data_IF_482965666238
#
_entry.id   IF_482965666238
#
_cell.length_a   1.000
_cell.length_b   1.000
_cell.length_c   1.000
_cell.angle_alpha   90.00
_cell.angle_beta   90.00
_cell.angle_gamma   90.00
#
_symmetry.space_group_name_H-M   'P 1'
#
loop_
_entity.id
_entity.type
_entity.pdbx_description
1 polymer ?
#
# COMPACT_ATOMS: atom_id res chain seq x y z
N UNK A 1 -64.47 -53.14 14.03
CA UNK A 1 -63.92 -53.53 12.65
C UNK A 1 -62.94 -52.68 12.62
N UNK A 2 -61.76 -53.07 12.41
CA UNK A 2 -61.07 -51.72 12.14
C UNK A 2 -60.69 -51.91 10.54
N UNK A 3 -61.25 -50.37 9.43
CA UNK A 3 -61.58 -50.60 8.57
C UNK A 3 -60.02 -50.27 7.84
N UNK A 4 -59.52 -51.22 6.50
CA UNK A 4 -57.93 -51.53 6.45
C UNK A 4 -57.32 -50.01 5.84
N UNK A 5 -58.77 -49.42 5.60
CA UNK A 5 -58.63 -48.08 5.09
C UNK A 5 -58.17 -46.69 6.09
N UNK A 6 -58.42 -47.14 7.18
CA UNK A 6 -57.44 -46.16 8.24
C UNK A 6 -56.61 -46.33 8.92
N UNK A 7 -55.96 -47.74 7.98
CA UNK A 7 -54.57 -48.02 8.30
C UNK A 7 -53.44 -47.33 7.03
N UNK A 8 -54.13 -48.12 5.86
CA UNK A 8 -53.40 -47.07 4.55
C UNK A 8 -53.15 -45.32 5.20
N UNK A 9 -54.37 -44.47 5.79
CA UNK A 9 -54.18 -43.40 5.77
C UNK A 9 -53.47 -43.11 6.64
N UNK A 10 -53.56 -43.27 8.28
CA UNK A 10 -52.66 -43.07 8.83
C UNK A 10 -50.81 -43.55 8.89
N UNK A 11 -50.78 -44.93 7.98
CA UNK A 11 -49.36 -44.88 7.37
C UNK A 11 -48.98 -43.70 6.40
N UNK A 12 -49.62 -43.32 5.57
CA UNK A 12 -49.92 -42.04 4.42
C UNK A 12 -49.35 -40.86 5.02
N UNK A 13 -49.76 -40.90 6.27
CA UNK A 13 -49.69 -39.88 6.89
C UNK A 13 -48.35 -39.55 7.63
N UNK A 14 -48.01 -41.04 8.48
CA UNK A 14 -46.61 -41.08 9.25
C UNK A 14 -45.88 -40.72 8.40
N UNK A 15 -45.54 -41.57 6.65
CA UNK A 15 -44.67 -40.95 5.91
C UNK A 15 -44.79 -39.64 5.38
N UNK A 16 -45.48 -38.97 5.06
CA UNK A 16 -45.39 -37.45 4.92
C UNK A 16 -44.95 -36.75 6.12
N UNK A 17 -45.27 -37.08 7.53
CA UNK A 17 -44.28 -36.31 8.65
C UNK A 17 -43.30 -36.82 8.32
N UNK A 18 -43.00 -37.84 8.19
CA UNK A 18 -41.44 -38.36 8.32
C UNK A 18 -40.82 -37.67 6.91
N UNK A 19 -41.18 -37.61 5.72
CA UNK A 19 -40.71 -37.01 4.77
C UNK A 19 -40.01 -35.23 5.26
N UNK A 20 -41.61 -34.67 5.52
CA UNK A 20 -41.24 -33.61 6.23
C UNK A 20 -40.23 -33.04 7.03
N UNK A 21 -39.88 -34.01 8.19
CA UNK A 21 -38.65 -33.62 8.84
C UNK A 21 -37.71 -34.06 8.68
N UNK A 22 -37.29 -34.88 7.49
CA UNK A 22 -36.17 -35.22 6.76
C UNK A 22 -35.76 -33.59 5.65
N UNK A 23 -36.73 -33.07 5.30
CA UNK A 23 -36.78 -31.93 4.38
C UNK A 23 -36.02 -30.91 5.29
N UNK A 24 -36.90 -30.56 6.47
CA UNK A 24 -36.27 -29.33 7.43
C UNK A 24 -35.44 -29.63 7.89
N UNK A 25 -34.56 -31.09 7.92
CA UNK A 25 -33.36 -31.34 8.14
C UNK A 25 -32.39 -30.57 7.10
N UNK A 26 -32.71 -31.39 6.31
CA UNK A 26 -31.43 -31.15 5.01
C UNK A 26 -31.61 -29.79 4.86
N UNK A 27 -32.64 -29.17 4.97
CA UNK A 27 -32.53 -27.20 4.92
C UNK A 27 -31.39 -26.65 6.23
N UNK A 28 -31.80 -27.22 6.89
CA UNK A 28 -30.93 -26.63 8.22
C UNK A 28 -29.57 -27.31 8.01
N UNK A 29 -29.14 -28.48 7.66
CA UNK A 29 -27.63 -28.50 7.70
C UNK A 29 -27.08 -27.75 6.36
N UNK A 30 -28.01 -27.72 5.12
CA UNK A 30 -27.44 -26.80 3.81
C UNK A 30 -27.05 -25.67 4.19
N UNK A 31 -28.15 -24.71 5.10
CA UNK A 31 -28.29 -23.25 5.66
C UNK A 31 -27.08 -23.55 6.51
N UNK A 32 -26.47 -24.19 7.41
CA UNK A 32 -25.84 -23.83 8.73
C UNK A 32 -24.41 -23.68 7.61
N UNK A 33 -24.08 -24.93 6.49
CA UNK A 33 -23.21 -24.76 5.62
C UNK A 33 -22.76 -23.03 5.02
N UNK A 34 -23.59 -23.54 4.50
CA UNK A 34 -23.85 -21.74 3.50
C UNK A 34 -23.54 -20.93 4.18
N UNK A 35 -24.04 -20.71 5.11
CA UNK A 35 -23.59 -19.44 6.08
C UNK A 35 -21.90 -19.47 7.14
N UNK A 36 -21.44 -20.67 7.24
CA UNK A 36 -19.92 -20.83 7.58
C UNK A 36 -19.20 -20.60 6.31
N UNK A 37 -19.49 -21.07 5.12
CA UNK A 37 -18.97 -20.46 4.27
C UNK A 37 -18.65 -19.21 3.55
N UNK A 38 -20.02 -18.29 3.67
CA UNK A 38 -19.91 -16.99 3.80
C UNK A 38 -19.40 -16.53 4.65
N UNK A 39 -19.42 -16.71 6.35
CA UNK A 39 -18.50 -15.94 7.21
C UNK A 39 -16.70 -16.02 6.69
N UNK A 40 -16.72 -17.28 6.47
CA UNK A 40 -15.02 -17.95 6.18
C UNK A 40 -14.59 -16.64 4.72
N UNK A 41 -15.61 -16.33 3.53
CA UNK A 41 -15.42 -15.48 2.80
C UNK A 41 -15.77 -14.06 3.25
N UNK A 42 -16.02 -13.65 3.92
CA UNK A 42 -16.28 -12.81 4.68
C UNK A 42 -15.08 -12.31 5.41
N UNK A 43 -14.65 -13.50 6.40
CA UNK A 43 -13.53 -13.43 7.19
C UNK A 43 -11.81 -12.85 6.35
N UNK A 44 -11.79 -13.81 5.40
CA UNK A 44 -10.98 -13.36 4.28
C UNK A 44 -10.77 -12.12 3.21
N UNK A 45 -12.36 -11.46 3.01
CA UNK A 45 -11.95 -10.24 2.40
C UNK A 45 -12.09 -9.46 3.41
N UNK A 46 -12.05 -9.10 4.85
CA UNK A 46 -11.50 -8.62 5.82
C UNK A 46 -10.54 -8.24 5.94
N UNK A 47 -9.79 -9.74 6.00
CA UNK A 47 -7.99 -9.73 5.90
C UNK A 47 -7.59 -8.75 4.76
N UNK A 48 -7.92 -9.56 3.36
CA UNK A 48 -7.34 -8.87 2.43
C UNK A 48 -7.75 -7.41 2.31
N UNK A 49 -8.88 -6.91 2.96
CA UNK A 49 -9.12 -5.34 2.98
C UNK A 49 -8.57 -4.80 3.69
N UNK A 50 -7.87 -5.33 5.16
CA UNK A 50 -6.87 -4.54 5.92
C UNK A 50 -5.11 -4.82 5.71
N UNK A 51 -4.84 -5.69 5.08
CA UNK A 51 -3.74 -6.20 4.23
C UNK A 51 -3.42 -4.98 3.38
N UNK A 52 -4.61 -5.00 2.43
CA UNK A 52 -4.08 -3.76 1.59
C UNK A 52 -4.29 -2.11 1.69
N UNK A 53 -4.73 -2.15 2.87
CA UNK A 53 -4.72 -0.89 4.13
C UNK A 53 -3.50 -0.44 4.39
N UNK A 54 -2.90 -1.18 4.88
CA UNK A 54 -1.64 -1.69 5.95
C UNK A 54 -0.69 -2.03 4.63
N UNK A 55 -0.59 -2.19 3.54
CA UNK A 55 0.45 -2.44 2.05
C UNK A 55 0.18 -0.33 1.54
N UNK A 56 -0.84 -0.07 1.58
CA UNK A 56 -0.87 1.11 1.00
C UNK A 56 0.10 2.34 1.57
N UNK A 57 -0.73 1.68 3.60
CA UNK A 57 -0.02 2.81 4.14
C UNK A 57 1.28 3.23 4.39
N UNK A 58 2.05 2.08 4.18
CA UNK A 58 3.64 1.90 4.26
C UNK A 58 4.02 2.05 2.86
N UNK A 59 3.75 2.11 1.50
CA UNK A 59 4.17 2.46 0.57
C UNK A 59 3.62 4.36 0.49
N UNK A 60 2.75 4.78 1.09
CA UNK A 60 2.83 6.06 1.28
C UNK A 60 3.46 6.95 2.57
N UNK A 61 4.08 6.21 3.43
CA UNK A 61 5.40 6.57 4.06
C UNK A 61 6.55 6.43 3.74
N UNK A 62 6.75 5.16 2.66
CA UNK A 62 7.83 5.04 2.28
C UNK A 62 8.65 6.40 1.66
N UNK A 63 7.34 6.66 0.45
CA UNK A 63 7.45 8.02 -0.48
C UNK A 63 7.74 9.17 -0.12
N UNK A 64 6.85 9.33 1.36
CA UNK A 64 6.94 10.54 2.55
C UNK A 64 8.50 10.47 2.77
N UNK A 65 8.84 10.16 3.22
CA UNK A 65 10.12 9.80 4.20
C UNK A 65 11.69 10.02 2.96
N UNK A 66 11.48 9.37 1.60
CA UNK A 66 12.31 9.73 0.59
C UNK A 66 12.25 11.24 -0.06
N UNK A 67 10.70 11.90 0.46
CA UNK A 67 10.89 13.02 -0.33
C UNK A 67 11.48 14.09 0.90
N UNK A 68 10.92 13.56 2.25
CA UNK A 68 11.59 14.60 2.82
C UNK A 68 12.99 14.25 2.90
N UNK A 69 13.79 13.26 2.86
CA UNK A 69 14.75 12.86 3.22
C UNK A 69 15.65 13.98 2.01
N UNK A 70 14.83 13.79 0.53
CA UNK A 70 15.32 14.40 -0.52
C UNK A 70 15.16 15.85 -0.66
N UNK A 71 14.19 16.95 0.23
CA UNK A 71 14.40 18.04 0.88
C UNK A 71 14.82 19.03 1.52
N UNK A 72 15.43 17.82 2.72
CA UNK A 72 16.25 18.06 3.59
C UNK A 72 17.92 18.57 2.99
N UNK A 73 17.90 17.06 1.89
CA UNK A 73 19.37 17.46 1.32
C UNK A 73 19.56 18.46 0.22
N UNK A 74 18.70 18.94 -0.18
CA UNK A 74 18.00 20.04 -1.21
C UNK A 74 18.58 21.43 -0.54
N UNK A 75 17.36 21.35 0.99
CA UNK A 75 17.47 22.50 1.69
C UNK A 75 19.24 22.93 2.69
N UNK A 76 19.87 21.65 2.49
CA UNK A 76 21.29 21.82 3.44
C UNK A 76 21.72 22.38 2.36
N UNK A 77 21.86 21.55 0.72
CA UNK A 77 22.51 21.99 -0.33
C UNK A 77 22.58 23.66 -0.63
N UNK A 78 20.87 24.17 -0.33
CA UNK A 78 20.50 25.32 -0.66
C UNK A 78 21.33 26.33 0.15
N UNK A 79 21.42 26.20 1.48
CA UNK A 79 21.92 26.87 2.86
C UNK A 79 23.42 26.89 2.90
N UNK A 80 23.73 25.95 2.44
CA UNK A 80 25.32 25.81 2.25
C UNK A 80 25.99 27.20 1.06
N UNK A 81 25.36 26.77 0.10
CA UNK A 81 26.02 27.49 -1.46
C UNK A 81 25.25 29.41 -1.10
N UNK A 82 24.39 29.02 -0.41
CA UNK A 82 23.63 30.37 -0.03
C UNK A 82 24.83 31.34 0.77
N UNK A 83 25.05 30.64 1.93
CA UNK A 83 25.79 30.75 3.16
C UNK A 83 27.34 31.20 2.51
N UNK A 84 27.93 30.48 1.62
CA UNK A 84 29.29 30.66 0.62
C UNK A 84 29.01 31.75 -0.05
N UNK A 85 27.60 31.86 -0.90
CA UNK A 85 28.08 33.11 -1.99
C UNK A 85 27.64 34.14 -0.66
N UNK A 86 26.70 34.74 0.17
CA UNK A 86 27.38 35.67 1.13
C UNK A 86 28.40 36.35 2.25
N UNK A 87 29.28 34.51 2.59
CA UNK A 87 30.44 35.08 3.23
C UNK A 87 31.53 34.94 2.14
N UNK A 88 30.96 35.28 1.29
CA UNK A 88 32.29 35.11 0.09
C UNK A 88 33.15 36.77 0.31
N UNK A 89 34.34 36.98 0.18
CA UNK A 89 35.62 36.93 0.29
C UNK A 89 35.71 38.51 -0.61
N UNK A 90 35.31 38.58 -2.00
CA UNK A 90 34.45 39.55 -2.69
C UNK A 90 33.50 38.86 -4.14
N UNK A 91 33.11 39.58 -5.38
CA UNK A 91 32.73 38.92 -5.89
C UNK A 91 32.80 37.98 -7.11
N UNK A 92 33.87 37.72 -7.26
CA UNK A 92 34.68 36.75 -8.26
C UNK A 92 34.26 35.71 -7.19
N UNK A 93 34.54 35.09 -5.98
CA UNK A 93 34.44 34.29 -5.20
C UNK A 93 32.70 33.68 -4.72
N UNK A 94 31.85 35.31 -4.99
CA UNK A 94 30.90 34.14 -4.75
C UNK A 94 30.18 33.70 -6.05
N UNK A 95 30.74 34.88 -7.26
CA UNK A 95 30.62 33.92 -8.80
C UNK A 95 30.88 32.54 -9.14
N UNK A 96 31.93 31.85 -8.56
CA UNK A 96 32.52 31.07 -8.23
C UNK A 96 31.62 29.99 -7.46
N UNK A 97 31.36 30.36 -6.33
CA UNK A 97 30.43 29.81 -5.48
C UNK A 97 28.95 29.11 -6.08
N UNK A 98 28.36 29.99 -6.96
CA UNK A 98 27.58 30.00 -7.53
C UNK A 98 27.38 29.18 -8.65
N UNK A 99 28.64 29.38 -9.78
CA UNK A 99 28.91 28.46 -10.72
C UNK A 99 28.45 27.07 -10.51
N UNK A 100 29.60 26.65 -9.41
CA UNK A 100 30.07 26.07 -8.72
C UNK A 100 28.44 24.67 -8.47
N UNK A 101 27.51 25.42 -7.94
CA UNK A 101 26.02 25.41 -7.66
C UNK A 101 25.33 24.69 -9.13
N UNK A 102 25.48 25.37 -9.74
CA UNK A 102 24.89 25.78 -11.05
C UNK A 102 25.62 24.27 -11.42
N UNK A 103 26.89 24.14 -12.13
CA UNK A 103 27.58 22.62 -12.17
C UNK A 103 27.01 21.53 -11.45
N UNK A 104 27.08 21.46 -10.61
CA UNK A 104 26.02 20.32 -10.49
C UNK A 104 24.89 19.72 -10.83
N UNK A 105 23.97 20.52 -10.84
CA UNK A 105 22.88 20.63 -11.65
C UNK A 105 23.01 20.63 -13.14
N UNK A 106 23.63 21.21 -13.49
CA UNK A 106 23.80 21.24 -14.85
C UNK A 106 25.26 21.09 -16.00
N UNK A 107 25.92 19.97 -15.78
CA UNK A 107 27.37 19.68 -15.80
C UNK A 107 27.96 20.40 -17.19
N UNK A 108 27.13 20.14 -18.05
CA UNK A 108 27.65 20.54 -19.78
C UNK A 108 26.81 22.12 -20.25
N UNK A 109 26.75 22.75 -18.94
CA UNK A 109 26.08 24.31 -19.44
C UNK A 109 27.11 25.26 -19.39
N UNK A 110 28.60 25.07 -18.70
CA UNK A 110 29.16 25.55 -18.81
C UNK A 110 30.99 24.87 -19.16
N UNK A 111 31.73 25.65 -20.19
CA UNK A 111 33.14 24.67 -20.18
C UNK A 111 33.37 24.86 -18.70
N UNK A 112 33.69 25.58 -17.82
CA UNK A 112 34.22 25.67 -16.76
C UNK A 112 33.60 24.37 -15.25
N UNK A 113 32.84 23.87 -15.72
CA UNK A 113 31.77 22.94 -15.16
C UNK A 113 33.02 21.87 -15.07
N UNK A 114 33.58 21.09 -15.92
CA UNK A 114 34.68 20.18 -15.69
C UNK A 114 35.81 20.52 -14.72
N UNK A 115 36.33 21.45 -14.72
CA UNK A 115 37.24 21.81 -13.82
C UNK A 115 36.71 22.53 -12.50
N UNK A 116 35.30 22.78 -11.93
CA UNK A 116 34.83 23.36 -10.73
C UNK A 116 34.38 21.86 -10.21
N UNK A 117 33.72 20.89 -10.84
CA UNK A 117 33.52 19.41 -10.35
C UNK A 117 34.12 18.62 -10.28
N UNK A 118 36.07 18.65 -10.92
CA UNK A 118 36.96 17.97 -10.54
C UNK A 118 37.24 18.71 -8.80
N UNK A 119 36.81 17.87 -8.06
CA UNK A 119 37.29 18.30 -6.36
C UNK A 119 38.72 19.05 -6.82
N UNK A 120 38.80 19.98 -5.62
CA UNK A 120 40.15 20.26 -4.60
C UNK A 120 41.12 18.53 -4.73
N UNK A 121 42.09 18.65 -5.73
CA UNK A 121 42.88 17.40 -5.80
C UNK A 121 42.78 16.02 -6.40
N UNK A 122 42.23 16.55 -7.53
CA UNK A 122 42.17 14.89 -9.18
C UNK A 122 42.55 16.25 -10.32
N UNK A 123 43.53 16.23 -10.21
CA UNK A 123 44.52 16.58 -11.40
C UNK A 123 45.46 15.24 -11.37
N UNK A 124 45.27 14.12 -12.14
CA UNK A 124 46.01 13.22 -12.97
C UNK A 124 45.45 13.06 -14.17
#
# INVERSE_FOLDING_TARGET
MIRLRDITATGWLAVACLALVIIMMGMLAVGTRQRATDRTRQAEAHKTLAEGRTAAAQDASAIRDRADARDQQIDQSTQETTDAIRNAPDDAAAGDHGLRSLCKLYPDRDPRCRVLNAGPGRVG
#
